data_IF_604447533765
#
_entry.id   IF_604447533765
#
_cell.length_a   1.000
_cell.length_b   1.000
_cell.length_c   1.000
_cell.angle_alpha   90.00
_cell.angle_beta   90.00
_cell.angle_gamma   90.00
#
_symmetry.space_group_name_H-M   'P 1'
#
loop_
_entity.id
_entity.type
_entity.pdbx_description
1 polymer ?
#
# COMPACT_ATOMS: atom_id res chain seq x y z
N UNK A 1 21.13 30.07 -21.42
CA UNK A 1 20.45 29.66 -20.69
C UNK A 1 19.11 29.77 -20.15
N UNK A 2 18.90 28.49 -21.08
CA UNK A 2 16.66 28.62 -21.03
C UNK A 2 16.66 28.87 -19.32
N UNK A 3 15.62 29.59 -19.13
CA UNK A 3 14.60 30.37 -17.54
C UNK A 3 13.98 28.88 -17.57
N UNK A 4 14.07 28.15 -16.46
CA UNK A 4 13.26 27.20 -16.43
C UNK A 4 11.93 28.09 -16.13
N UNK A 5 10.82 27.46 -16.85
CA UNK A 5 9.77 27.90 -16.67
C UNK A 5 9.24 27.25 -14.88
N UNK A 6 8.74 28.54 -14.14
CA UNK A 6 7.96 28.47 -12.52
C UNK A 6 7.14 27.77 -13.13
N UNK A 7 6.21 26.92 -12.41
CA UNK A 7 5.11 26.63 -12.45
C UNK A 7 4.23 27.28 -11.96
N UNK A 8 2.79 28.01 -12.08
CA UNK A 8 2.24 29.40 -11.10
C UNK A 8 1.84 28.42 -9.90
N UNK A 9 1.35 29.35 -8.95
CA UNK A 9 1.83 28.63 -7.49
C UNK A 9 0.76 27.66 -6.39
N UNK A 10 0.08 27.95 -7.10
CA UNK A 10 -1.41 26.73 -7.14
C UNK A 10 -0.81 25.28 -7.78
N UNK A 11 -0.43 25.11 -8.83
CA UNK A 11 0.10 24.34 -9.61
C UNK A 11 0.92 23.49 -9.24
N UNK A 12 1.94 24.34 -8.81
CA UNK A 12 3.02 23.95 -8.12
C UNK A 12 3.07 23.27 -6.84
N UNK A 13 2.13 23.53 -5.73
CA UNK A 13 1.73 22.82 -4.69
C UNK A 13 0.72 21.43 -5.26
N UNK A 14 0.06 21.50 -6.05
CA UNK A 14 -0.58 20.07 -6.66
C UNK A 14 0.78 19.07 -6.78
N UNK A 15 1.50 19.59 -7.76
CA UNK A 15 2.73 18.95 -8.23
C UNK A 15 3.48 17.96 -6.74
N UNK A 16 3.72 18.73 -5.96
CA UNK A 16 4.41 18.60 -4.29
C UNK A 16 3.04 17.65 -3.96
N UNK A 17 1.57 17.51 -4.13
CA UNK A 17 0.94 16.96 -3.45
C UNK A 17 0.71 15.54 -4.13
N UNK A 18 0.34 15.67 -5.30
CA UNK A 18 0.54 14.14 -6.44
C UNK A 18 1.78 13.55 -6.39
N UNK A 19 3.28 14.60 -6.19
CA UNK A 19 4.20 13.57 -6.17
C UNK A 19 4.48 12.79 -5.12
N UNK A 20 5.57 11.99 -5.74
CA UNK A 20 5.95 10.45 -5.15
C UNK A 20 7.09 10.39 -4.37
N UNK A 21 6.86 12.03 -3.73
CA UNK A 21 8.18 11.79 -2.21
C UNK A 21 7.86 11.62 -1.60
N UNK A 22 8.71 11.59 -0.59
CA UNK A 22 8.56 10.39 0.81
C UNK A 22 8.13 11.66 1.30
N UNK A 23 7.23 10.88 2.70
CA UNK A 23 6.48 12.01 3.31
C UNK A 23 7.19 12.76 4.02
N UNK A 24 8.15 12.44 4.61
CA UNK A 24 9.29 13.72 5.24
C UNK A 24 9.74 14.82 4.13
N UNK A 25 9.95 14.41 2.38
CA UNK A 25 10.47 15.39 1.39
C UNK A 25 9.31 16.04 1.10
N UNK A 26 8.11 15.38 1.09
CA UNK A 26 6.69 16.01 0.49
C UNK A 26 6.51 17.36 2.03
N UNK A 27 6.60 17.22 3.17
CA UNK A 27 6.65 17.88 4.48
C UNK A 27 7.50 18.74 4.18
N UNK A 28 8.43 19.10 4.10
CA UNK A 28 10.08 19.70 3.70
C UNK A 28 9.49 21.07 2.33
N UNK A 29 8.76 20.14 1.10
CA UNK A 29 8.69 20.68 0.29
C UNK A 29 7.28 21.66 0.49
N UNK A 30 6.43 21.31 1.55
CA UNK A 30 5.29 22.10 1.52
C UNK A 30 5.53 23.28 2.31
N UNK A 31 6.18 22.60 3.52
CA UNK A 31 6.70 24.13 4.47
C UNK A 31 7.20 25.41 3.48
N UNK A 32 8.37 24.17 2.50
CA UNK A 32 9.30 25.92 1.62
C UNK A 32 8.05 26.73 0.61
N UNK A 33 7.01 26.13 0.22
CA UNK A 33 5.66 26.69 -0.49
C UNK A 33 5.15 27.56 0.47
N UNK A 34 4.73 27.07 1.90
CA UNK A 34 3.94 27.69 3.06
C UNK A 34 4.74 29.46 3.25
N UNK A 35 6.37 28.68 3.55
CA UNK A 35 7.00 30.01 3.93
C UNK A 35 6.83 30.99 2.87
N UNK A 36 7.05 30.75 1.48
CA UNK A 36 7.24 31.54 0.68
C UNK A 36 5.67 32.22 0.13
N UNK A 37 4.68 31.77 0.65
CA UNK A 37 3.97 32.44 0.13
C UNK A 37 3.14 34.05 1.16
N UNK A 38 2.89 34.94 0.65
CA UNK A 38 2.96 36.02 1.39
C UNK A 38 2.26 36.68 2.19
N UNK A 39 0.78 35.86 2.50
CA UNK A 39 -0.13 35.62 3.16
C UNK A 39 -0.16 34.63 4.37
N UNK A 40 1.16 33.89 4.57
CA UNK A 40 0.91 32.77 5.37
C UNK A 40 0.70 33.58 6.98
N UNK A 41 0.23 32.60 7.82
CA UNK A 41 0.16 32.98 9.15
C UNK A 41 1.94 32.60 9.57
N UNK A 42 2.21 33.94 9.90
CA UNK A 42 3.34 33.71 11.19
C UNK A 42 3.73 32.42 11.68
N UNK A 43 2.46 32.55 13.22
CA UNK A 43 3.01 31.56 13.47
C UNK A 43 2.86 29.98 13.06
N UNK A 44 1.86 29.57 12.49
CA UNK A 44 1.95 28.36 11.52
C UNK A 44 3.39 27.88 10.80
N UNK A 45 3.94 28.87 10.60
CA UNK A 45 5.33 28.47 9.61
C UNK A 45 6.44 28.19 10.86
N UNK A 46 6.38 28.81 12.37
CA UNK A 46 7.24 28.71 13.38
C UNK A 46 6.76 27.47 13.78
N UNK A 47 5.92 27.41 13.80
CA UNK A 47 5.21 26.46 14.40
C UNK A 47 5.81 24.90 13.52
N UNK A 48 5.47 24.72 12.85
CA UNK A 48 5.75 23.65 11.70
C UNK A 48 7.48 23.19 11.76
N UNK A 49 7.84 24.91 11.46
CA UNK A 49 9.89 24.91 11.71
C UNK A 49 10.51 24.38 12.79
N UNK A 50 9.79 24.72 14.10
CA UNK A 50 10.19 24.15 15.76
C UNK A 50 9.93 22.96 16.10
N UNK A 51 8.56 22.18 15.48
CA UNK A 51 8.09 21.41 15.74
C UNK A 51 8.82 20.04 15.40
N UNK A 52 9.51 20.21 13.82
CA UNK A 52 9.53 19.17 12.47
C UNK A 52 8.86 18.11 12.39
N UNK A 53 9.10 16.98 11.64
CA UNK A 53 8.09 15.80 10.62
C UNK A 53 7.85 15.29 11.45
N UNK A 54 6.12 14.96 11.08
CA UNK A 54 5.24 13.68 12.28
C UNK A 54 4.36 13.58 10.74
N UNK A 55 4.01 12.55 10.77
CA UNK A 55 2.67 11.53 10.01
C UNK A 55 1.55 12.85 10.53
N UNK A 56 1.34 12.99 11.41
CA UNK A 56 0.01 13.74 11.73
C UNK A 56 0.18 14.70 11.54
N UNK A 57 1.55 15.70 11.82
CA UNK A 57 1.61 17.15 10.87
C UNK A 57 1.83 17.18 9.86
N UNK A 58 2.17 16.33 8.92
CA UNK A 58 1.83 15.75 7.23
C UNK A 58 0.46 16.48 6.93
N UNK A 59 -0.46 15.79 7.45
CA UNK A 59 -1.57 15.89 7.60
C UNK A 59 -2.16 17.21 7.33
N UNK A 60 -2.16 17.55 8.51
CA UNK A 60 -2.47 18.95 8.91
C UNK A 60 -1.63 20.33 8.33
N UNK A 61 -0.34 20.46 7.87
CA UNK A 61 0.36 21.28 6.82
C UNK A 61 -0.36 21.02 5.44
N UNK A 62 -0.73 19.95 4.83
CA UNK A 62 -1.12 19.22 3.78
C UNK A 62 -2.37 20.55 3.77
N UNK A 63 -3.50 20.43 4.51
CA UNK A 63 -4.51 21.22 4.86
C UNK A 63 -4.51 22.40 4.98
N UNK A 64 -3.52 22.89 5.27
CA UNK A 64 -3.12 24.53 5.51
C UNK A 64 -2.63 24.82 4.54
N UNK A 65 -2.10 24.38 3.49
CA UNK A 65 -1.27 24.45 2.47
C UNK A 65 -2.18 24.97 1.32
N UNK A 66 -3.17 23.31 1.34
CA UNK A 66 -4.35 23.47 0.81
C UNK A 66 -5.23 24.85 0.59
N UNK A 67 -5.25 24.80 1.91
CA UNK A 67 -6.33 25.99 2.10
C UNK A 67 -5.65 27.77 2.00
N UNK A 68 -4.44 27.81 2.20
CA UNK A 68 -3.20 28.97 1.84
C UNK A 68 -3.38 29.34 0.23
N UNK A 69 -2.98 28.00 -0.67
CA UNK A 69 -3.26 27.97 -2.00
C UNK A 69 -4.70 27.61 -2.68
N UNK A 70 -5.58 27.88 -2.36
CA UNK A 70 -7.21 27.86 -2.48
C UNK A 70 -7.04 26.37 -3.38
N UNK A 71 -6.29 25.10 -3.13
CA UNK A 71 -6.51 23.74 -3.47
C UNK A 71 -7.42 23.33 -3.23
N UNK A 72 -8.71 22.79 -4.34
CA UNK A 72 -9.29 21.45 -3.77
C UNK A 72 -9.13 20.67 -4.50
N UNK A 73 -9.96 19.66 -3.96
CA UNK A 73 -9.95 17.94 -4.23
C UNK A 73 -10.18 17.96 -5.97
N UNK A 74 -11.03 18.86 -6.78
CA UNK A 74 -11.66 18.88 -7.90
C UNK A 74 -10.19 18.91 -8.85
N UNK A 75 -9.28 20.34 -8.44
CA UNK A 75 -7.82 20.45 -9.12
C UNK A 75 -6.86 19.56 -8.68
N UNK A 76 -6.69 18.86 -7.43
CA UNK A 76 -5.86 17.51 -7.43
C UNK A 76 -6.56 16.34 -8.03
N UNK A 77 -7.80 16.39 -8.84
CA UNK A 77 -8.09 15.22 -9.77
C UNK A 77 -8.22 15.47 -11.30
N UNK A 78 -8.04 17.13 -11.54
CA UNK A 78 -7.98 17.66 -13.02
C UNK A 78 -6.59 17.87 -13.09
N UNK A 79 -5.53 17.95 -12.10
CA UNK A 79 -4.05 18.50 -12.73
C UNK A 79 -2.92 17.66 -13.30
N UNK A 80 -3.00 17.90 -14.89
CA UNK A 80 -2.14 17.38 -15.50
C UNK A 80 -0.47 18.31 -15.50
N UNK A 81 0.70 17.66 -15.18
CA UNK A 81 1.85 18.36 -15.11
C UNK A 81 2.15 18.73 -16.50
N UNK A 82 2.36 19.88 -16.76
CA UNK A 82 3.20 20.93 -17.71
C UNK A 82 4.69 20.14 -17.76
N UNK A 83 4.30 18.76 -18.80
CA UNK A 83 6.09 17.93 -19.04
C UNK A 83 6.73 18.91 -20.58
N UNK A 84 8.16 19.24 -20.55
CA UNK A 84 8.31 19.65 -21.69
C UNK A 84 9.18 18.91 -22.43
N UNK A 85 8.78 17.72 -22.61
CA UNK A 85 8.63 16.45 -23.62
C UNK A 85 8.20 17.14 -24.97
N UNK A 86 9.67 16.85 -26.40
CA UNK A 86 8.95 17.07 -27.49
C UNK A 86 7.72 16.15 -27.75
N UNK A 87 6.61 17.52 -28.57
CA UNK A 87 5.82 17.18 -29.00
C UNK A 87 5.79 16.16 -30.00
N UNK A 88 5.80 14.82 -30.40
CA UNK A 88 5.77 13.96 -31.83
C UNK A 88 4.31 14.36 -31.89
N UNK A 89 3.99 15.21 -33.07
CA UNK A 89 2.86 15.50 -33.61
C UNK A 89 2.56 13.46 -34.17
N UNK A 90 1.76 12.74 -32.94
CA UNK A 90 0.30 12.28 -33.34
C UNK A 90 -0.47 12.94 -33.68
N UNK A 91 -1.06 12.73 -34.39
CA UNK A 91 -2.69 13.22 -34.79
C UNK A 91 -3.63 13.04 -33.74
N UNK A 92 -3.55 13.53 -33.08
CA UNK A 92 -4.87 12.64 -32.06
C UNK A 92 -5.94 13.52 -32.29
N UNK A 93 -6.93 12.66 -33.67
CA UNK A 93 -8.66 13.19 -33.65
C UNK A 93 -9.52 12.96 -32.40
N UNK A 94 -9.79 14.13 -32.03
CA UNK A 94 -10.97 14.15 -31.14
C UNK A 94 -10.83 13.65 -29.61
N UNK A 95 -10.62 13.84 -28.59
CA UNK A 95 -11.18 13.67 -27.80
C UNK A 95 -12.43 14.33 -27.36
N UNK A 96 -13.34 14.24 -27.40
CA UNK A 96 -14.60 14.90 -26.74
C UNK A 96 -14.94 14.42 -25.42
N UNK A 97 -14.41 14.39 -23.95
CA UNK A 97 -14.78 13.59 -22.76
C UNK A 97 -16.46 14.36 -23.08
N UNK A 98 -17.24 13.91 -23.41
CA UNK A 98 -18.77 13.83 -23.14
C UNK A 98 -18.85 13.53 -21.88
N UNK A 99 -19.89 14.10 -21.13
CA UNK A 99 -20.78 13.68 -19.97
C UNK A 99 -21.58 12.48 -20.47
N UNK A 100 -22.17 12.66 -21.49
CA UNK A 100 -22.68 11.03 -22.29
C UNK A 100 -21.56 9.53 -22.20
N UNK A 101 -20.80 9.66 -22.29
CA UNK A 101 -19.68 8.73 -22.24
C UNK A 101 -19.48 7.81 -20.79
N UNK A 102 -19.11 8.64 -19.85
CA UNK A 102 -19.12 8.50 -18.31
C UNK A 102 -20.35 7.75 -18.26
N UNK A 103 -21.81 8.48 -18.33
CA UNK A 103 -23.12 8.30 -18.00
C UNK A 103 -23.11 6.58 -18.37
N UNK A 104 -22.74 6.59 -19.87
CA UNK A 104 -22.83 4.92 -20.42
C UNK A 104 -21.63 4.20 -19.11
N UNK A 105 -20.69 4.43 -19.11
CA UNK A 105 -20.30 3.71 -18.08
C UNK A 105 -20.56 3.19 -16.83
N UNK A 106 -21.00 4.39 -16.08
CA UNK A 106 -21.26 4.25 -14.55
C UNK A 106 -22.76 3.54 -14.77
N UNK A 107 -23.81 3.98 -15.89
CA UNK A 107 -25.10 3.08 -15.77
C UNK A 107 -25.44 2.13 -16.04
N UNK A 108 -26.18 1.11 -15.63
CA UNK A 108 -27.13 -0.05 -15.83
C UNK A 108 -28.18 0.44 -16.97
N UNK A 109 -27.13 0.05 -18.37
CA UNK A 109 -28.63 -0.03 -19.17
C UNK A 109 -29.60 -0.59 -19.20
N UNK A 110 -30.12 -1.57 -18.52
CA UNK A 110 -30.94 -2.13 -18.20
C UNK A 110 -31.91 -1.60 -17.31
N UNK A 111 -31.52 -0.91 -16.68
CA UNK A 111 -32.53 -0.09 -15.63
C UNK A 111 -32.71 1.31 -16.11
N UNK A 112 -32.34 1.61 -16.96
CA UNK A 112 -32.15 3.35 -17.58
C UNK A 112 -33.99 3.51 -17.73
N UNK A 113 -34.22 4.36 -17.26
CA UNK A 113 -35.77 5.26 -17.52
C UNK A 113 -35.91 5.75 -19.02
N UNK A 114 -36.49 5.11 -20.07
CA UNK A 114 -36.47 5.62 -21.26
C UNK A 114 -36.16 6.93 -21.66
N UNK A 115 -36.98 7.54 -21.15
CA UNK A 115 -37.61 9.09 -21.58
C UNK A 115 -36.15 9.76 -20.58
N UNK A 116 -36.09 9.38 -19.91
CA UNK A 116 -35.02 10.52 -18.98
C UNK A 116 -33.79 10.37 -19.25
N UNK A 117 -33.33 9.46 -19.58
CA UNK A 117 -32.03 8.38 -19.94
C UNK A 117 -31.43 7.62 -21.28
N UNK A 118 -32.47 6.44 -21.24
CA UNK A 118 -31.59 6.27 -22.30
C UNK A 118 -31.91 7.06 -23.65
N UNK A 119 -33.18 7.29 -24.02
CA UNK A 119 -33.27 7.69 -25.04
C UNK A 119 -32.29 9.09 -25.18
N UNK A 120 -32.17 10.37 -24.46
CA UNK A 120 -31.20 11.17 -24.40
C UNK A 120 -29.94 10.77 -24.71
N UNK A 121 -29.56 9.79 -23.58
CA UNK A 121 -28.04 9.25 -23.78
C UNK A 121 -27.68 8.63 -24.98
N UNK A 122 -28.46 8.05 -26.23
CA UNK A 122 -28.56 7.26 -26.89
C UNK A 122 -28.33 7.84 -28.19
N UNK A 123 -28.95 9.24 -28.39
CA UNK A 123 -29.40 10.21 -29.32
C UNK A 123 -28.12 11.23 -29.35
N UNK A 124 -27.55 11.34 -27.82
CA UNK A 124 -26.08 12.35 -27.91
C UNK A 124 -25.21 12.06 -28.17
N UNK A 125 -24.86 10.22 -27.90
CA UNK A 125 -23.76 9.23 -28.58
C UNK A 125 -23.50 9.09 -29.67
N UNK A 126 -24.98 8.91 -30.43
CA UNK A 126 -25.20 8.89 -31.92
C UNK A 126 -25.01 10.15 -32.95
N UNK A 127 -25.50 11.59 -32.16
CA UNK A 127 -25.15 12.65 -32.72
C UNK A 127 -23.39 12.72 -32.41
N UNK A 128 -22.65 12.48 -31.46
CA UNK A 128 -21.07 12.57 -31.54
C UNK A 128 -20.30 12.18 -31.93
N UNK A 129 -20.86 10.63 -32.17
CA UNK A 129 -20.39 9.68 -33.19
C UNK A 129 -20.77 9.54 -35.08
N UNK A 130 -21.68 10.53 -35.08
CA UNK A 130 -22.49 10.65 -36.49
C UNK A 130 -23.25 9.04 -36.60
N UNK A 131 -23.38 8.06 -35.76
CA UNK A 131 -24.12 7.20 -36.40
C UNK A 131 -25.67 7.34 -36.38
N UNK A 132 -26.18 6.44 -37.44
CA UNK A 132 -27.44 6.54 -37.55
C UNK A 132 -28.29 5.98 -36.87
N UNK A 133 -29.43 5.65 -35.67
CA UNK A 133 -30.39 4.87 -35.28
C UNK A 133 -30.89 4.56 -36.17
N UNK A 134 -31.45 3.02 -36.05
CA UNK A 134 -32.36 2.78 -37.24
C UNK A 134 -33.61 3.06 -36.60
N UNK A 135 -34.16 2.72 -35.37
CA UNK A 135 -35.25 2.92 -34.72
C UNK A 135 -35.21 3.96 -33.44
N UNK A 136 -36.39 4.50 -33.03
CA UNK A 136 -36.61 4.80 -30.94
C UNK A 136 -36.67 4.18 -30.15
N UNK A 137 -36.58 2.77 -30.44
CA UNK A 137 -37.32 1.51 -29.40
C UNK A 137 -36.58 1.60 -28.22
N UNK A 138 -36.85 1.27 -27.44
CA UNK A 138 -36.37 1.25 -26.22
C UNK A 138 -35.30 -0.29 -26.35
N UNK A 139 -35.53 -1.42 -26.92
CA UNK A 139 -34.56 -1.98 -27.21
C UNK A 139 -33.54 -1.88 -27.99
N UNK A 140 -33.78 -1.17 -29.33
CA UNK A 140 -32.84 -0.72 -29.61
C UNK A 140 -32.09 0.32 -29.55
N UNK A 141 -32.27 1.42 -28.65
CA UNK A 141 -31.39 2.32 -27.91
C UNK A 141 -30.87 1.24 -27.02
N UNK A 142 -30.80 0.55 -26.04
CA UNK A 142 -30.16 -0.14 -25.49
C UNK A 142 -28.94 -1.21 -25.87
N UNK A 143 -29.40 -1.78 -27.34
CA UNK A 143 -28.22 -2.59 -27.95
C UNK A 143 -27.43 -1.74 -28.53
N UNK A 144 -27.77 -0.56 -28.86
CA UNK A 144 -26.89 0.78 -29.58
C UNK A 144 -25.61 0.88 -28.53
N UNK A 145 -26.47 0.97 -27.14
CA UNK A 145 -25.57 1.77 -26.04
C UNK A 145 -25.05 0.56 -25.91
N UNK A 146 -24.91 -1.13 -25.78
CA UNK A 146 -24.60 -1.78 -25.24
C UNK A 146 -23.24 -2.03 -26.31
N UNK A 147 -23.33 -1.71 -27.75
CA UNK A 147 -22.49 -1.65 -28.77
C UNK A 147 -21.41 -0.76 -28.55
N UNK A 148 -21.90 0.60 -28.34
CA UNK A 148 -21.00 1.88 -28.09
C UNK A 148 -19.72 1.09 -27.00
N UNK A 149 -20.35 0.56 -25.80
CA UNK A 149 -20.03 0.60 -24.87
C UNK A 149 -18.67 -0.66 -24.70
N UNK A 150 -19.29 -1.97 -25.64
CA UNK A 150 -18.00 -2.58 -25.86
C UNK A 150 -17.31 -2.50 -26.86
N UNK A 151 -17.42 -1.30 -27.92
CA UNK A 151 -16.45 -1.19 -28.85
C UNK A 151 -15.78 -0.06 -28.14
N UNK A 152 -15.88 1.14 -27.15
CA UNK A 152 -15.10 1.52 -26.37
C UNK A 152 -14.22 0.55 -25.70
N UNK A 153 -14.49 0.12 -25.30
CA UNK A 153 -13.99 -0.80 -24.21
C UNK A 153 -12.82 -2.00 -24.53
N UNK A 154 -13.12 -2.47 -25.81
CA UNK A 154 -11.98 -3.00 -26.59
C UNK A 154 -10.95 -1.86 -26.91
N UNK A 155 -11.04 -0.75 -27.37
CA UNK A 155 -10.07 0.23 -28.03
C UNK A 155 -9.30 0.92 -26.40
N UNK A 156 -9.72 0.74 -25.57
CA UNK A 156 -9.11 1.38 -24.02
C UNK A 156 -8.51 0.04 -23.16
N UNK A 157 -8.77 -1.27 -23.96
CA UNK A 157 -7.88 -2.03 -23.47
C UNK A 157 -7.15 -2.58 -24.55
N UNK A 158 -7.31 -2.33 -25.97
CA UNK A 158 -6.15 -2.10 -26.82
C UNK A 158 -5.55 -1.15 -26.47
N UNK A 159 -5.47 0.12 -26.51
CA UNK A 159 -4.41 0.96 -26.07
C UNK A 159 -3.85 1.01 -24.73
N UNK A 160 -4.68 0.61 -23.68
CA UNK A 160 -3.46 -0.01 -22.36
C UNK A 160 -2.49 -1.02 -22.65
N UNK A 161 -3.28 -1.93 -23.82
CA UNK A 161 -1.88 -3.20 -23.80
C UNK A 161 -1.07 -2.20 -24.68
N UNK A 162 -1.19 -1.28 -25.50
CA UNK A 162 -0.11 -0.95 -26.39
C UNK A 162 0.52 -0.24 -25.50
N UNK A 163 0.18 0.45 -24.65
CA UNK A 163 1.04 1.91 -23.50
C UNK A 163 1.58 0.69 -23.05
N UNK A 164 1.30 -0.66 -22.35
CA UNK A 164 2.14 -0.71 -21.25
C UNK A 164 3.49 -1.99 -22.33
N UNK A 165 3.06 -2.30 -23.75
CA UNK A 165 4.04 -2.63 -24.83
C UNK A 165 4.98 -1.42 -25.02
N UNK A 166 4.71 -0.43 -25.25
CA UNK A 166 5.45 0.87 -25.56
C UNK A 166 6.23 1.72 -24.07
N UNK A 167 6.05 0.97 -22.88
CA UNK A 167 6.70 1.21 -22.03
C UNK A 167 8.01 1.69 -21.96
N UNK A 168 8.85 2.49 -21.32
CA UNK A 168 10.62 2.25 -21.20
C UNK A 168 10.38 0.96 -20.19
N UNK A 169 11.47 0.25 -20.63
CA UNK A 169 12.18 -1.00 -19.75
C UNK A 169 11.92 -0.91 -18.59
N UNK A 170 12.43 0.47 -18.03
CA UNK A 170 12.38 1.47 -16.59
C UNK A 170 11.23 0.94 -15.86
N UNK A 171 10.04 0.91 -16.98
CA UNK A 171 8.49 0.91 -16.18
C UNK A 171 8.26 -0.34 -16.78
N UNK A 172 8.46 -0.99 -17.29
CA UNK A 172 8.15 -2.60 -17.64
C UNK A 172 8.90 -3.56 -16.60
N UNK A 173 9.76 -2.97 -15.84
CA UNK A 173 10.94 -3.50 -15.51
C UNK A 173 9.91 -3.82 -13.82
N UNK A 174 9.69 -5.44 -13.70
CA UNK A 174 9.02 -5.82 -12.47
C UNK A 174 9.42 -4.99 -11.39
N UNK A 175 8.61 -5.10 -9.75
CA UNK A 175 9.45 -4.71 -8.70
C UNK A 175 10.66 -4.32 -8.39
N UNK A 176 11.63 -3.45 -8.23
CA UNK A 176 13.53 -3.54 -8.04
C UNK A 176 13.23 -3.67 -6.36
N UNK A 177 12.83 -4.90 -5.84
CA UNK A 177 12.96 -4.80 -4.56
C UNK A 177 14.52 -4.45 -3.82
N UNK A 178 15.22 -4.96 -4.41
CA UNK A 178 16.68 -3.84 -4.35
C UNK A 178 17.07 -2.42 -4.57
N UNK A 179 16.28 -1.97 -5.34
CA UNK A 179 16.37 -0.45 -5.55
C UNK A 179 15.17 -0.11 -4.36
N UNK A 180 14.12 -0.53 -3.80
CA UNK A 180 13.46 -0.25 -2.74
C UNK A 180 14.33 -0.40 -1.32
N UNK A 181 14.35 -1.65 -1.21
CA UNK A 181 16.29 -2.06 0.06
C UNK A 181 17.30 -2.38 -0.42
N UNK A 182 17.84 -1.24 -0.84
CA UNK A 182 19.55 -1.06 -1.00
C UNK A 182 20.26 -1.75 0.03
N UNK A 183 20.08 -2.37 1.25
CA UNK A 183 20.88 -3.27 2.20
C UNK A 183 20.70 -4.27 1.94
N UNK A 184 20.06 -4.66 0.84
CA UNK A 184 20.05 -6.22 0.58
C UNK A 184 21.19 -6.48 -0.57
N UNK A 185 21.74 -5.14 -0.65
CA UNK A 185 23.27 -5.53 -1.49
C UNK A 185 24.25 -5.33 -0.60
N UNK A 186 24.19 -5.11 0.58
CA UNK A 186 25.54 -5.19 1.35
C UNK A 186 25.70 -5.84 1.99
N UNK A 187 27.00 -6.24 2.17
CA UNK A 187 27.80 -7.31 2.70
C UNK A 187 27.38 -7.63 4.39
N UNK A 188 26.80 -6.58 5.45
CA UNK A 188 26.26 -6.47 6.92
C UNK A 188 24.74 -6.96 6.80
N UNK A 189 24.19 -6.67 5.45
CA UNK A 189 23.17 -7.18 5.98
C UNK A 189 22.84 -8.52 6.58
N UNK A 190 21.81 -8.73 7.34
CA UNK A 190 21.16 -9.64 8.20
C UNK A 190 20.63 -11.21 6.79
N UNK A 191 20.85 -11.91 6.99
CA UNK A 191 20.85 -13.16 6.15
C UNK A 191 19.23 -13.53 6.46
N UNK A 192 18.81 -13.76 7.38
CA UNK A 192 17.14 -13.73 7.93
C UNK A 192 16.26 -12.53 6.99
N UNK A 193 17.00 -11.47 7.21
CA UNK A 193 16.47 -10.40 6.30
C UNK A 193 16.28 -10.89 4.69
N UNK A 194 17.28 -11.12 3.91
CA UNK A 194 17.16 -11.89 2.67
C UNK A 194 16.25 -12.88 2.39
N UNK A 195 16.07 -14.03 3.39
CA UNK A 195 15.02 -14.81 3.73
C UNK A 195 13.86 -14.53 3.35
N UNK A 196 13.14 -13.52 4.68
CA UNK A 196 12.00 -13.20 4.34
C UNK A 196 12.13 -12.16 3.03
N UNK A 197 12.66 -11.57 2.46
CA UNK A 197 12.67 -11.24 0.86
C UNK A 197 11.83 -12.21 -0.20
N UNK A 198 12.44 -13.26 0.16
CA UNK A 198 12.10 -14.53 -0.43
C UNK A 198 10.69 -15.20 -0.25
N UNK A 199 10.53 -15.11 0.94
CA UNK A 199 8.89 -15.10 1.86
C UNK A 199 8.19 -14.17 1.19
N UNK A 200 8.07 -13.15 1.23
CA UNK A 200 7.37 -11.67 0.75
C UNK A 200 6.99 -11.91 -0.83
N UNK A 201 7.79 -12.22 -1.55
CA UNK A 201 7.37 -12.61 -2.85
C UNK A 201 7.00 -13.61 -2.38
N UNK A 202 6.84 -14.78 -2.36
CA UNK A 202 6.02 -16.02 -2.21
C UNK A 202 4.57 -16.47 -1.71
N UNK A 203 4.09 -15.08 -0.23
CA UNK A 203 3.11 -14.59 0.10
C UNK A 203 2.58 -13.56 -1.23
N UNK A 204 3.14 -13.00 -1.51
CA UNK A 204 2.59 -12.20 -2.87
C UNK A 204 2.06 -13.00 -3.89
N UNK A 205 2.60 -13.85 -4.21
CA UNK A 205 2.27 -14.65 -5.58
C UNK A 205 1.04 -15.94 -5.12
N UNK A 206 1.26 -16.32 -3.77
CA UNK A 206 -0.34 -16.89 -3.58
C UNK A 206 -1.12 -16.22 -3.38
N UNK A 207 -1.41 -15.52 -2.43
CA UNK A 207 -2.14 -14.31 -2.31
C UNK A 207 -2.94 -13.85 -3.80
N UNK A 208 -1.99 -13.28 -4.69
CA UNK A 208 -2.48 -13.63 -6.31
C UNK A 208 -2.87 -14.31 -6.73
N UNK A 209 -2.41 -15.65 -6.54
CA UNK A 209 -3.28 -16.87 -6.96
C UNK A 209 -4.43 -17.17 -6.12
N UNK A 210 -5.27 -16.78 -4.79
CA UNK A 210 -6.14 -17.17 -4.34
C UNK A 210 -6.88 -16.43 -4.34
N UNK A 211 -7.03 -14.93 -4.99
CA UNK A 211 -7.83 -14.19 -5.66
C UNK A 211 -8.03 -14.22 -6.21
N UNK A 212 -7.28 -14.81 -7.48
CA UNK A 212 -7.56 -15.08 -9.18
C UNK A 212 -8.29 -16.28 -8.77
N UNK A 213 -8.30 -17.25 -8.29
CA UNK A 213 -8.99 -18.47 -7.73
C UNK A 213 -10.32 -18.15 -7.40
N UNK A 214 -10.20 -17.35 -6.08
CA UNK A 214 -11.89 -16.61 -5.65
C UNK A 214 -12.48 -16.38 -6.70
N UNK A 215 -12.13 -14.92 -7.39
CA UNK A 215 -13.08 -14.62 -8.60
C UNK A 215 -13.62 -15.80 -9.83
N UNK A 216 -12.45 -16.75 -10.25
CA UNK A 216 -13.27 -17.52 -10.69
C UNK A 216 -14.27 -19.04 -10.25
N UNK A 217 -14.12 -18.89 -9.36
CA UNK A 217 -15.00 -19.88 -8.21
C UNK A 217 -16.46 -19.67 -7.87
N UNK A 218 -16.76 -18.71 -8.17
CA UNK A 218 -17.94 -17.86 -7.89
C UNK A 218 -19.04 -18.38 -6.37
N UNK A 219 -20.10 -18.15 -6.42
CA UNK A 219 -20.75 -18.98 -4.83
C UNK A 219 -20.89 -20.08 -5.15
N UNK A 220 -20.13 -21.36 -6.14
CA UNK A 220 -20.70 -22.58 -6.49
C UNK A 220 -19.69 -23.33 -5.15
N UNK A 221 -19.07 -23.20 -4.77
CA UNK A 221 -18.33 -23.98 -3.96
C UNK A 221 -18.11 -22.98 -2.51
N UNK A 222 -18.80 -22.89 -1.48
CA UNK A 222 -18.45 -22.31 -0.03
C UNK A 222 -17.55 -22.89 0.67
N UNK A 223 -17.07 -23.90 0.58
CA UNK A 223 -15.78 -24.39 1.34
C UNK A 223 -14.74 -24.47 0.36
N UNK A 224 -14.18 -24.12 -0.56
CA UNK A 224 -13.34 -23.68 -1.68
C UNK A 224 -13.15 -22.33 -1.31
N UNK A 225 -14.14 -21.78 -1.38
CA UNK A 225 -14.52 -20.00 -1.18
C UNK A 225 -13.84 -19.58 0.45
N UNK A 226 -14.22 -20.62 1.40
CA UNK A 226 -13.52 -20.42 2.46
C UNK A 226 -12.20 -20.14 2.85
N UNK A 227 -11.53 -21.80 2.25
CA UNK A 227 -10.11 -22.03 2.24
C UNK A 227 -9.36 -20.93 1.15
N UNK A 228 -9.74 -20.52 0.38
CA UNK A 228 -9.31 -19.75 -0.19
C UNK A 228 -8.80 -17.98 -0.05
N UNK A 229 -10.57 -18.12 0.68
CA UNK A 229 -10.55 -16.71 1.48
C UNK A 229 -8.94 -16.15 2.61
N UNK A 230 -9.10 -17.81 2.87
CA UNK A 230 -7.95 -17.50 4.78
C UNK A 230 -7.04 -17.93 3.89
N UNK A 231 -6.45 -18.90 2.74
CA UNK A 231 -5.40 -18.19 2.52
C UNK A 231 -5.01 -17.25 2.25
N UNK A 232 -5.64 -16.31 1.00
CA UNK A 232 -5.72 -14.97 0.77
C UNK A 232 -5.48 -14.14 1.78
N UNK A 233 -6.18 -14.17 3.12
CA UNK A 233 -5.89 -13.32 4.34
C UNK A 233 -4.61 -13.58 4.50
N UNK A 234 -4.14 -14.83 5.27
CA UNK A 234 -3.22 -15.64 5.69
C UNK A 234 -1.70 -14.59 4.72
N UNK A 235 -1.32 -15.25 3.72
CA UNK A 235 -0.58 -14.71 2.71
C UNK A 235 -0.40 -13.10 2.75
N UNK A 236 -1.45 -12.37 2.57
CA UNK A 236 -1.61 -10.90 2.77
C UNK A 236 -1.37 -10.33 4.12
N UNK A 237 -1.41 -11.10 4.96
CA UNK A 237 -0.81 -10.54 6.69
C UNK A 237 0.47 -10.93 6.32
N UNK A 238 1.24 -12.09 6.06
CA UNK A 238 2.26 -12.38 5.99
C UNK A 238 3.38 -11.49 5.14
N UNK A 239 3.19 -11.13 4.20
CA UNK A 239 3.71 -10.03 3.21
C UNK A 239 3.52 -8.88 3.82
N UNK A 240 2.53 -8.21 4.87
CA UNK A 240 2.56 -7.12 5.41
C UNK A 240 3.18 -7.25 6.43
N UNK A 241 3.39 -8.07 7.45
CA UNK A 241 4.34 -8.47 8.13
C UNK A 241 6.07 -7.91 8.11
N UNK A 242 6.16 -9.16 6.81
CA UNK A 242 7.66 -8.89 5.98
C UNK A 242 7.87 -7.57 5.67
N UNK A 243 7.09 -7.24 5.02
CA UNK A 243 7.37 -5.68 4.57
C UNK A 243 7.22 -4.74 5.78
N UNK A 244 6.86 -4.84 7.23
CA UNK A 244 6.58 -3.98 8.45
C UNK A 244 8.63 -3.79 8.68
N UNK A 245 8.98 -5.56 9.18
CA UNK A 245 10.26 -5.63 9.30
C UNK A 245 11.24 -4.89 8.00
N UNK A 246 11.08 -4.79 6.57
CA UNK A 246 11.98 -4.78 5.54
C UNK A 246 12.34 -3.02 5.89
N UNK A 247 10.82 -2.21 6.21
CA UNK A 247 10.70 -0.75 6.12
C UNK A 247 11.08 -0.53 7.39
N UNK A 248 11.18 -1.16 8.55
CA UNK A 248 11.79 -0.70 9.58
C UNK A 248 13.43 -0.92 9.92
N UNK A 249 13.72 -1.86 9.25
CA UNK A 249 15.46 -1.93 9.06
C UNK A 249 15.52 -1.08 7.91
N UNK A 250 15.14 -0.87 6.99
CA UNK A 250 15.74 0.28 6.31
C UNK A 250 15.88 1.66 7.03
N UNK A 251 14.84 2.34 7.97
CA UNK A 251 15.02 3.11 8.80
C UNK A 251 15.79 3.19 9.71
N UNK A 252 15.81 2.42 10.28
CA UNK A 252 16.64 2.14 11.88
C UNK A 252 18.10 1.62 11.83
N UNK A 253 18.25 0.46 11.02
CA UNK A 253 19.76 -0.09 10.67
C UNK A 253 18.99 -1.00 11.69
N UNK A 254 17.79 -1.36 12.60
CA UNK A 254 17.26 -2.56 13.29
C UNK A 254 16.64 -3.71 13.24
N UNK A 255 17.10 -4.67 13.55
CA UNK A 255 15.09 -5.97 13.29
C UNK A 255 14.58 -4.91 14.32
N UNK A 256 13.18 -4.90 14.01
CA UNK A 256 12.19 -5.27 14.58
C UNK A 256 11.69 -5.80 15.52
N UNK A 257 11.89 -7.23 14.92
CA UNK A 257 11.48 -8.31 15.75
C UNK A 257 10.30 -9.11 15.99
N UNK A 258 9.33 -8.66 15.47
CA UNK A 258 8.21 -8.80 15.18
C UNK A 258 7.91 -10.48 14.33
N UNK A 259 8.31 -10.62 13.49
CA UNK A 259 7.90 -11.49 12.92
C UNK A 259 8.79 -13.24 13.53
N UNK A 260 8.15 -13.85 13.41
CA UNK A 260 8.66 -15.30 13.80
C UNK A 260 10.13 -16.04 13.80
N UNK A 261 10.52 -15.72 12.63
CA UNK A 261 11.96 -15.66 12.48
C UNK A 261 13.32 -15.04 13.49
N UNK A 262 12.52 -13.63 13.92
CA UNK A 262 13.75 -13.31 14.91
C UNK A 262 13.10 -13.55 16.29
N UNK A 263 12.35 -14.26 16.87
CA UNK A 263 12.26 -14.93 18.32
C UNK A 263 12.87 -15.17 19.05
N UNK A 264 14.41 -16.19 18.63
CA UNK A 264 15.18 -16.31 19.24
C UNK A 264 16.26 -15.06 19.63
N UNK A 265 16.39 -14.27 18.52
CA UNK A 265 17.62 -13.51 18.35
C UNK A 265 16.72 -11.90 19.73
N UNK A 266 15.45 -12.20 19.53
CA UNK A 266 15.04 -10.90 20.41
C UNK A 266 14.93 -11.30 21.60
N UNK A 267 14.63 -12.80 21.90
CA UNK A 267 15.05 -13.39 23.50
C UNK A 267 16.14 -13.79 23.75
N UNK A 268 17.18 -13.86 22.93
CA UNK A 268 18.29 -13.31 23.44
C UNK A 268 18.71 -11.75 23.53
N UNK A 269 18.39 -10.94 22.58
CA UNK A 269 18.47 -9.09 22.90
C UNK A 269 18.19 -9.12 24.19
N UNK A 270 17.04 -9.17 24.65
CA UNK A 270 16.13 -9.15 25.97
C UNK A 270 16.80 -10.17 26.72
N UNK A 271 17.21 -10.93 26.90
CA UNK A 271 18.32 -11.78 28.12
C UNK A 271 19.67 -11.10 28.74
N UNK A 272 20.07 -10.18 27.27
CA UNK A 272 21.37 -9.23 27.13
C UNK A 272 21.58 -8.27 27.58
N UNK A 273 20.08 -7.81 27.82
CA UNK A 273 19.36 -6.31 28.32
C UNK A 273 19.52 -6.51 29.85
N UNK A 274 19.47 -7.78 30.57
CA UNK A 274 19.14 -8.04 32.16
C UNK A 274 20.02 -7.40 32.26
N UNK A 275 20.27 -6.77 33.73
CA UNK A 275 21.54 -6.21 35.14
C UNK A 275 22.16 -7.59 35.41
N UNK A 276 23.01 -7.54 34.95
CA UNK A 276 24.19 -8.52 36.08
C UNK A 276 23.44 -9.00 37.68
N UNK A 277 23.52 -8.06 38.29
CA UNK A 277 22.70 -8.36 39.79
C UNK A 277 20.82 -8.94 39.76
N UNK A 278 20.73 -8.96 38.63
CA UNK A 278 19.20 -8.92 38.65
C UNK A 278 19.11 -10.72 37.86
N UNK A 279 20.18 -11.56 37.46
CA UNK A 279 20.66 -12.55 36.60
C UNK A 279 19.97 -13.81 37.48
N UNK A 280 20.51 -13.68 38.78
CA UNK A 280 20.13 -14.76 39.61
C UNK A 280 18.76 -14.65 40.24
N UNK A 281 17.64 -13.76 40.23
CA UNK A 281 16.63 -13.46 40.51
C UNK A 281 15.75 -13.91 38.87
N UNK A 282 15.98 -13.62 38.04
CA UNK A 282 15.46 -13.90 36.99
C UNK A 282 15.71 -15.98 36.77
N UNK A 283 16.46 -16.08 36.96
CA UNK A 283 16.93 -17.52 37.35
C UNK A 283 15.82 -18.28 37.99
N UNK A 284 15.94 -17.61 39.02
CA UNK A 284 14.66 -18.28 40.38
C UNK A 284 13.52 -18.43 39.63
N UNK A 285 12.86 -17.34 39.13
CA UNK A 285 11.62 -16.90 39.11
C UNK A 285 11.43 -17.46 37.68
N UNK A 286 12.35 -17.41 36.75
CA UNK A 286 11.68 -18.66 35.57
C UNK A 286 11.60 -20.16 35.82
N UNK A 287 12.59 -20.84 36.67
CA UNK A 287 12.38 -22.42 37.07
C UNK A 287 11.18 -22.30 38.01
N UNK A 288 10.03 -21.07 39.10
CA UNK A 288 9.31 -20.78 39.93
C UNK A 288 7.86 -21.17 38.83
N UNK A 289 8.08 -20.78 37.57
CA UNK A 289 6.88 -20.05 36.25
C UNK A 289 7.35 -21.94 35.86
N UNK A 290 8.03 -22.19 35.53
CA UNK A 290 8.27 -23.12 34.58
C UNK A 290 7.57 -24.67 35.68
N UNK A 291 7.50 -24.26 36.84
CA UNK A 291 7.10 -25.40 37.50
C UNK A 291 5.75 -24.97 37.68
N UNK A 292 5.39 -23.81 37.84
CA UNK A 292 3.65 -23.90 37.81
C UNK A 292 2.90 -23.86 36.99
N UNK A 293 3.25 -23.34 35.80
CA UNK A 293 2.83 -23.75 34.26
C UNK A 293 2.95 -25.46 33.88
N UNK A 294 3.91 -25.56 34.72
CA UNK A 294 4.07 -27.15 34.38
C UNK A 294 3.17 -28.11 34.81
N UNK A 295 2.55 -27.97 36.50
CA UNK A 295 1.51 -28.34 36.70
C UNK A 295 0.34 -28.15 36.22
N UNK A 296 -0.05 -26.45 35.32
CA UNK A 296 -1.17 -26.22 34.95
C UNK A 296 -1.33 -27.16 33.68
N UNK A 297 -0.67 -27.73 32.85
CA UNK A 297 -0.07 -28.41 32.28
C UNK A 297 -0.74 -29.27 32.15
N UNK A 298 -0.26 -30.33 33.34
CA UNK A 298 -1.01 -31.49 33.82
C UNK A 298 -2.14 -31.94 34.25
N UNK A 299 -2.75 -30.83 34.34
CA UNK A 299 -4.18 -30.64 35.20
C UNK A 299 -5.27 -30.14 33.67
N UNK A 300 -4.90 -29.83 32.43
CA UNK A 300 -5.61 -28.75 31.29
C UNK A 300 -6.26 -30.19 30.97
N UNK A 301 -7.59 -29.80 30.27
CA UNK A 301 -8.29 -31.10 29.62
C UNK A 301 -8.59 -31.06 28.44
N UNK A 302 -8.57 -30.02 27.21
CA UNK A 302 -8.63 -29.80 26.40
C UNK A 302 -7.52 -29.38 25.84
N UNK A 303 -7.33 -30.05 24.46
CA UNK A 303 -5.63 -29.83 23.38
C UNK A 303 -5.47 -28.27 23.59
N UNK A 304 -6.42 -26.89 23.18
CA UNK A 304 -6.48 -26.07 22.76
C UNK A 304 -5.45 -25.50 24.31
N UNK A 305 -6.07 -25.49 25.89
CA UNK A 305 -5.41 -25.50 26.70
C UNK A 305 -3.98 -26.07 26.68
N UNK A 306 -3.54 -26.94 26.73
CA UNK A 306 -2.59 -27.82 26.74
C UNK A 306 -1.66 -26.97 25.46
N UNK A 307 -1.62 -26.33 24.49
CA UNK A 307 -1.43 -26.77 23.47
C UNK A 307 -0.33 -24.96 24.05
N UNK A 308 -1.47 -24.16 24.28
CA UNK A 308 -1.23 -22.78 25.20
C UNK A 308 -0.25 -22.50 26.12
N UNK A 309 -0.40 -23.79 27.07
CA UNK A 309 0.27 -23.66 28.17
C UNK A 309 1.69 -24.09 28.30
N UNK A 310 1.65 -25.47 27.12
CA UNK A 310 2.77 -26.20 26.75
C UNK A 310 3.87 -24.99 25.75
N UNK A 311 3.57 -24.28 25.00
CA UNK A 311 4.02 -22.98 24.47
C UNK A 311 4.78 -22.09 25.41
N UNK A 312 3.64 -21.91 26.19
CA UNK A 312 4.58 -20.78 27.59
C UNK A 312 5.58 -21.32 28.45
N UNK A 313 5.44 -22.64 28.60
CA UNK A 313 6.56 -23.46 29.32
C UNK A 313 8.04 -23.61 28.64
N UNK A 314 7.84 -23.28 27.13
CA UNK A 314 8.60 -23.69 26.77
C UNK A 314 9.18 -22.17 26.33
N UNK A 315 8.51 -21.07 26.24
CA UNK A 315 9.13 -20.12 26.06
C UNK A 315 9.61 -19.61 27.60
N UNK A 316 9.58 -20.20 28.60
CA UNK A 316 10.36 -20.27 29.72
C UNK A 316 11.42 -20.78 29.98
N UNK A 317 11.31 -22.03 29.02
CA UNK A 317 12.59 -22.22 29.42
C UNK A 317 13.70 -22.47 28.58
N UNK A 318 13.38 -21.71 27.35
CA UNK A 318 14.09 -21.30 26.05
C UNK A 318 14.55 -19.55 26.93
N UNK A 319 13.99 -18.91 27.14
CA UNK A 319 15.09 -17.98 28.41
C UNK A 319 15.58 -18.22 29.42
N UNK A 320 15.24 -19.09 30.18
CA UNK A 320 15.99 -20.24 31.33
C UNK A 320 17.25 -20.35 30.79
N UNK A 321 17.41 -21.01 29.68
CA UNK A 321 18.69 -21.71 29.14
C UNK A 321 19.75 -20.50 28.96
N UNK A 322 18.93 -19.48 27.99
CA UNK A 322 20.00 -18.47 27.53
C UNK A 322 20.13 -17.32 28.97
N UNK A 323 19.48 -17.03 29.72
CA UNK A 323 19.51 -16.39 31.55
C UNK A 323 21.22 -17.46 31.59
N UNK A 324 20.91 -18.89 32.09
CA UNK A 324 21.97 -19.47 32.87
C UNK A 324 23.37 -19.54 32.33
N UNK A 325 23.19 -19.73 30.64
CA UNK A 325 24.52 -19.40 29.69
C UNK A 325 24.80 -17.92 30.32
N UNK A 326 24.27 -17.03 29.94
CA UNK A 326 24.80 -15.54 30.54
C UNK A 326 25.33 -15.31 31.98
N UNK A 327 25.04 -16.63 32.63
CA UNK A 327 25.48 -16.55 34.39
C UNK A 327 27.12 -16.92 33.84
N UNK A 328 26.71 -18.25 33.42
CA UNK A 328 28.24 -19.29 33.28
C UNK A 328 28.92 -18.73 32.72
N UNK A 329 28.51 -17.70 31.68
CA UNK A 329 30.12 -17.08 31.10
C UNK A 329 30.33 -15.64 31.71
N UNK A 330 29.30 -14.94 32.20
CA UNK A 330 30.08 -14.14 32.96
C UNK A 330 30.97 -14.38 34.56
N UNK A 331 31.23 -15.65 34.91
CA UNK A 331 31.64 -16.28 35.74
C UNK A 331 33.37 -17.15 35.33
N UNK A 332 33.78 -16.89 33.93
CA UNK A 332 35.02 -17.32 33.52
C UNK A 332 35.87 -15.86 33.48
#
# INVERSE_FOLDING_TARGET
MKRKKQLPPKASVIAILKGGDTPQGRFNQLLQKLLAHPEHAPGLAKHYNAAGFSKERLATLEYDVKKTYGVTNRDLISFEPLTDAPKTKTQSSGTNNSNALQTLFDGDIEAMDYHKELKPLATELAAERGDELPDMKGATLSEYLHKVKDEIKVVYVGSAKEAIENAPDNVKGGWKIHDEYPFLDEDDCPGKLKELVSDMVTAHRKYKQSRKELKELGEDDPELMNELTAKAVENFELNKEIKAELDYYKENGEILGNHPIFEEEMLQKKVDGYKEAELGQKRANLKSYISKEGKKLEKAKDADSKAIIEAKVNAFKAELDLVEARIANGKK
#
